data_IF_836334473112
#
_entry.id   IF_836334473112
#
_cell.length_a   1.000
_cell.length_b   1.000
_cell.length_c   1.000
_cell.angle_alpha   90.00
_cell.angle_beta   90.00
_cell.angle_gamma   90.00
#
_symmetry.space_group_name_H-M   'P 1'
#
loop_
_entity.id
_entity.type
_entity.pdbx_description
1 polymer ?
#
# COMPACT_ATOMS: atom_id res chain seq x y z
N UNK A 1 -0.15 20.05 14.04
CA UNK A 1 -1.68 19.81 14.40
C UNK A 1 -1.07 19.62 15.98
N UNK A 2 -2.44 19.98 16.12
CA UNK A 2 -2.67 19.91 17.50
C UNK A 2 -3.15 18.21 17.84
N UNK A 3 -2.22 18.43 19.31
CA UNK A 3 -2.91 16.29 19.96
C UNK A 3 -4.45 16.70 19.65
N UNK A 4 -5.23 15.55 19.65
CA UNK A 4 -6.19 15.31 19.10
C UNK A 4 -6.93 13.84 20.23
N UNK A 5 -7.77 14.21 21.08
CA UNK A 5 -8.32 12.96 22.09
C UNK A 5 -9.06 11.90 21.05
N UNK A 6 -9.05 10.42 20.96
CA UNK A 6 -9.61 9.62 20.11
C UNK A 6 -10.81 9.23 20.93
N UNK A 7 -10.44 8.37 21.90
CA UNK A 7 -11.08 8.22 23.30
C UNK A 7 -10.75 8.49 24.33
N UNK A 8 -11.11 8.65 25.56
CA UNK A 8 -10.54 9.22 26.82
C UNK A 8 -9.41 8.31 26.92
N UNK A 9 -8.08 9.70 27.26
CA UNK A 9 -6.87 8.95 27.72
C UNK A 9 -6.25 8.02 26.48
N UNK A 10 -6.49 8.77 25.71
CA UNK A 10 -5.99 8.06 23.99
C UNK A 10 -5.86 9.40 23.12
N UNK A 11 -5.06 10.08 22.69
CA UNK A 11 -4.24 11.13 21.73
C UNK A 11 -3.56 10.76 20.55
N UNK A 12 -4.18 11.02 19.66
CA UNK A 12 -3.22 11.38 18.00
C UNK A 12 -2.54 12.74 18.59
N UNK A 13 -1.28 12.03 18.68
CA UNK A 13 -0.04 12.65 18.85
C UNK A 13 0.85 13.00 17.32
N UNK A 14 0.73 12.75 15.98
CA UNK A 14 1.49 12.33 15.30
C UNK A 14 1.52 13.60 14.10
N UNK A 15 1.94 14.19 12.79
CA UNK A 15 2.03 15.05 12.23
C UNK A 15 1.18 14.81 11.09
N UNK A 16 1.28 15.67 10.19
CA UNK A 16 0.16 15.47 8.66
C UNK A 16 1.36 16.49 7.63
N UNK A 17 1.42 16.19 6.66
CA UNK A 17 2.17 16.60 5.67
C UNK A 17 1.47 16.85 4.66
N UNK A 18 0.79 17.81 4.89
CA UNK A 18 0.33 18.08 3.20
C UNK A 18 0.69 18.48 1.88
N UNK A 19 1.98 18.29 2.06
CA UNK A 19 2.87 18.62 0.19
C UNK A 19 3.84 17.56 0.24
N UNK A 20 3.46 16.48 0.74
CA UNK A 20 4.60 15.21 0.36
C UNK A 20 3.42 14.89 -0.72
N UNK A 21 4.34 14.63 -2.09
CA UNK A 21 4.18 14.51 -3.59
C UNK A 21 4.68 12.80 -3.75
N UNK A 22 5.49 12.48 -3.05
CA UNK A 22 6.37 10.96 -3.33
C UNK A 22 6.74 10.33 -1.68
N UNK A 23 6.36 9.66 -1.46
CA UNK A 23 6.44 8.48 -0.72
C UNK A 23 7.88 7.93 -1.23
N UNK A 24 8.40 7.59 0.18
CA UNK A 24 9.72 6.70 -0.69
C UNK A 24 10.21 6.90 -1.69
N UNK A 25 9.90 7.98 -2.09
CA UNK A 25 10.77 8.70 -3.60
C UNK A 25 10.45 7.63 -4.93
N UNK A 26 8.93 7.04 -4.63
CA UNK A 26 8.38 5.60 -5.70
C UNK A 26 6.54 6.25 -5.40
N UNK A 27 6.26 6.33 -4.58
CA UNK A 27 4.85 6.07 -4.74
C UNK A 27 4.47 8.15 -5.01
N UNK A 28 3.98 8.32 -5.73
CA UNK A 28 2.81 9.27 -5.74
C UNK A 28 1.92 9.77 -4.96
N UNK A 29 2.07 10.52 -3.79
CA UNK A 29 0.83 10.67 -2.95
C UNK A 29 -0.16 12.32 -3.16
N UNK A 30 -0.73 12.74 -3.98
CA UNK A 30 -1.36 13.83 -4.29
C UNK A 30 -2.42 14.41 -3.52
N UNK A 31 -2.61 13.70 -2.22
CA UNK A 31 -3.27 13.96 -1.29
C UNK A 31 -2.61 14.20 0.19
N UNK A 32 -0.88 14.25 -0.11
CA UNK A 32 -0.14 14.39 1.46
C UNK A 32 -0.13 12.64 2.17
N UNK A 33 -0.04 12.77 3.17
CA UNK A 33 -0.05 12.12 4.06
C UNK A 33 0.13 12.81 5.40
N UNK A 34 -0.10 11.35 6.49
CA UNK A 34 0.02 11.73 7.63
C UNK A 34 1.02 10.77 8.26
N UNK A 35 1.76 11.11 9.34
CA UNK A 35 2.35 10.24 10.38
C UNK A 35 2.48 9.95 11.69
N UNK A 36 1.55 9.09 11.90
CA UNK A 36 0.63 8.75 12.96
C UNK A 36 1.11 8.28 14.20
N UNK A 37 1.22 8.42 15.50
CA UNK A 37 1.74 8.47 16.30
C UNK A 37 0.80 8.47 17.78
N UNK A 38 0.72 7.80 18.36
CA UNK A 38 -0.17 7.67 19.62
C UNK A 38 0.02 7.69 21.26
N UNK A 39 -0.52 8.72 21.82
CA UNK A 39 -0.44 8.70 23.60
C UNK A 39 -1.27 7.80 23.81
N UNK A 40 -1.25 6.99 24.64
CA UNK A 40 -1.91 6.13 25.48
C UNK A 40 -1.42 6.71 27.14
N UNK A 41 -2.32 6.93 28.01
CA UNK A 41 -2.41 7.18 29.37
C UNK A 41 -3.29 6.52 29.99
N UNK A 42 -2.59 5.74 30.90
CA UNK A 42 -3.13 5.22 32.09
C UNK A 42 -3.01 5.72 33.57
N UNK A 43 -3.38 4.77 34.37
CA UNK A 43 -3.04 5.63 35.79
C UNK A 43 -2.31 5.25 36.78
N UNK A 44 -1.19 4.93 35.95
CA UNK A 44 0.07 4.57 36.56
C UNK A 44 1.61 4.70 35.76
N UNK A 45 1.01 4.31 34.13
CA UNK A 45 2.03 4.57 33.27
C UNK A 45 1.73 5.39 32.10
N UNK A 46 2.82 6.18 31.51
CA UNK A 46 2.40 6.18 30.06
C UNK A 46 3.18 5.56 28.49
N UNK A 47 1.91 5.30 27.34
CA UNK A 47 3.00 4.88 26.59
C UNK A 47 2.87 5.52 25.39
N UNK A 48 4.17 5.99 24.20
CA UNK A 48 3.83 6.09 23.03
C UNK A 48 3.95 5.33 22.28
N UNK A 49 2.79 4.88 21.42
CA UNK A 49 2.70 3.75 20.16
C UNK A 49 3.59 4.91 18.70
N UNK A 50 4.61 4.21 18.12
CA UNK A 50 5.30 4.73 17.06
C UNK A 50 5.72 6.38 17.42
N UNK A 51 6.44 6.82 16.41
CA UNK A 51 7.55 7.86 16.85
C UNK A 51 7.08 9.06 15.41
N UNK A 52 7.11 8.15 14.27
CA UNK A 52 6.63 9.19 13.40
C UNK A 52 8.08 9.98 12.10
N UNK A 53 7.81 10.96 11.51
CA UNK A 53 8.63 11.02 10.54
C UNK A 53 9.56 12.04 11.19
N UNK A 54 10.77 11.88 11.11
CA UNK A 54 12.16 12.37 11.32
C UNK A 54 12.13 13.93 10.84
N UNK A 55 11.45 14.54 9.70
CA UNK A 55 11.66 15.63 9.35
C UNK A 55 10.28 16.41 9.99
N UNK A 56 9.53 15.71 10.90
CA UNK A 56 8.45 16.76 11.34
C UNK A 56 8.83 16.63 12.93
N UNK A 57 9.96 16.36 13.56
CA UNK A 57 10.49 16.43 14.81
C UNK A 57 9.80 17.86 15.45
N UNK A 58 10.11 19.05 15.02
CA UNK A 58 9.33 20.31 15.51
C UNK A 58 7.84 20.32 15.71
N UNK A 59 7.43 19.09 15.16
CA UNK A 59 5.73 19.66 15.30
C UNK A 59 5.05 18.35 16.46
N UNK A 60 5.85 17.12 15.66
CA UNK A 60 5.66 16.30 16.96
C UNK A 60 5.93 16.34 18.58
N UNK A 61 7.05 16.79 18.57
CA UNK A 61 7.20 17.45 20.66
C UNK A 61 6.62 18.33 20.72
N UNK A 62 5.99 19.06 19.86
CA UNK A 62 4.93 20.54 20.39
C UNK A 62 3.97 20.03 20.94
N UNK A 63 3.27 18.72 19.79
CA UNK A 63 2.36 17.70 20.49
C UNK A 63 2.52 17.39 21.43
N UNK A 64 3.39 16.56 21.91
CA UNK A 64 3.81 15.75 23.05
C UNK A 64 3.98 17.04 24.42
N UNK A 65 4.05 18.40 23.94
CA UNK A 65 4.44 19.53 25.44
C UNK A 65 3.11 19.88 25.55
N UNK A 66 2.23 19.91 24.35
CA UNK A 66 0.64 19.90 24.98
C UNK A 66 -0.38 19.48 25.52
N UNK A 67 -0.05 17.88 25.49
CA UNK A 67 -0.52 17.15 26.32
C UNK A 67 0.17 17.51 28.25
N UNK A 68 1.08 18.16 28.20
CA UNK A 68 1.88 18.21 29.15
C UNK A 68 3.03 17.22 29.59
N UNK A 69 2.94 16.37 28.39
CA UNK A 69 3.91 15.15 28.52
C UNK A 69 5.58 15.00 28.97
N UNK A 70 5.67 14.96 30.04
CA UNK A 70 7.01 15.23 30.90
C UNK A 70 8.24 14.26 30.42
N UNK A 71 6.98 12.35 30.99
CA UNK A 71 7.46 11.51 31.12
C UNK A 71 6.95 10.44 30.50
N UNK A 72 7.91 9.70 29.78
CA UNK A 72 7.29 8.34 28.99
C UNK A 72 7.57 6.95 29.70
N UNK A 73 6.75 6.57 30.15
CA UNK A 73 7.45 4.99 30.68
C UNK A 73 7.96 4.14 29.69
N UNK A 74 6.90 3.94 28.25
CA UNK A 74 7.11 2.99 27.08
C UNK A 74 7.59 4.14 25.61
N UNK A 75 7.97 3.32 24.88
CA UNK A 75 8.05 3.49 23.67
C UNK A 75 7.13 2.46 22.71
N UNK A 76 6.37 1.91 22.28
CA UNK A 76 6.26 0.89 21.33
C UNK A 76 6.37 0.90 20.08
N UNK A 77 7.35 0.49 19.63
CA UNK A 77 7.35 0.80 18.34
C UNK A 77 6.69 -0.55 17.35
N UNK A 78 5.56 -0.65 16.87
CA UNK A 78 5.18 -1.55 15.78
C UNK A 78 5.33 -1.90 14.42
N UNK A 79 6.54 -1.05 13.87
CA UNK A 79 7.52 -1.52 13.18
C UNK A 79 8.57 -0.68 12.92
N UNK A 80 9.53 -1.23 11.90
CA UNK A 80 11.17 -0.48 12.35
C UNK A 80 11.34 0.17 11.30
N UNK A 81 10.41 0.45 10.36
CA UNK A 81 10.88 1.58 9.48
C UNK A 81 10.93 3.21 9.92
N UNK A 82 11.40 3.85 9.18
CA UNK A 82 12.33 4.76 10.25
C UNK A 82 10.85 6.09 9.79
N UNK A 83 10.17 6.18 9.28
CA UNK A 83 8.69 6.73 9.23
C UNK A 83 7.98 6.84 9.85
N UNK A 84 7.97 5.74 11.03
CA UNK A 84 7.42 4.99 12.42
C UNK A 84 8.50 5.50 13.37
N UNK A 85 9.33 5.22 13.08
CA UNK A 85 10.66 4.54 14.16
C UNK A 85 11.94 5.60 14.56
N UNK A 86 11.84 6.80 13.39
CA UNK A 86 12.50 7.33 13.07
C UNK A 86 13.09 8.79 14.07
N UNK A 87 12.06 8.75 15.24
CA UNK A 87 12.17 9.80 16.23
C UNK A 87 13.24 8.95 17.12
N UNK A 88 12.82 7.88 17.10
CA UNK A 88 13.28 6.65 18.56
C UNK A 88 14.35 7.22 19.27
N UNK A 89 15.79 7.28 18.65
CA UNK A 89 16.84 7.67 19.41
C UNK A 89 16.69 9.62 20.14
N UNK A 90 15.77 10.40 19.25
CA UNK A 90 15.87 11.59 19.68
C UNK A 90 14.96 11.28 21.26
N UNK A 91 13.83 10.32 20.66
CA UNK A 91 12.97 10.30 22.20
C UNK A 91 13.62 9.23 23.36
N UNK A 92 14.25 8.58 23.35
CA UNK A 92 15.31 7.81 24.47
C UNK A 92 16.21 9.14 24.67
N UNK A 93 16.79 9.89 24.28
CA UNK A 93 17.28 11.29 24.51
C UNK A 93 16.48 12.10 25.45
N UNK A 94 15.34 12.37 25.22
CA UNK A 94 14.15 13.52 26.13
C UNK A 94 13.58 12.50 26.70
N UNK A 95 13.48 11.12 26.92
CA UNK A 95 12.72 10.56 28.04
C UNK A 95 13.70 9.27 28.56
N UNK A 96 14.93 9.76 28.72
CA UNK A 96 15.60 8.68 29.38
C UNK A 96 15.53 7.10 30.47
N UNK A 97 14.21 7.25 30.61
CA UNK A 97 13.65 6.13 31.69
C UNK A 97 12.86 5.53 30.68
N UNK A 98 12.51 6.10 29.55
CA UNK A 98 11.45 5.66 28.61
C UNK A 98 12.01 3.38 28.61
N UNK A 99 11.26 3.25 28.20
CA UNK A 99 11.61 1.28 27.23
C UNK A 99 11.12 1.42 26.47
N UNK A 100 11.98 0.49 25.27
CA UNK A 100 11.41 0.34 23.80
C UNK A 100 10.31 -0.98 24.01
N UNK A 101 9.51 -1.02 23.60
CA UNK A 101 8.47 -2.39 23.80
C UNK A 101 8.08 -2.45 21.85
N UNK A 102 8.79 -3.80 21.86
CA UNK A 102 8.67 -4.34 20.42
C UNK A 102 9.16 -5.83 20.30
N UNK A 103 8.36 -6.34 19.07
CA UNK A 103 8.79 -7.82 18.88
C UNK A 103 10.72 -8.06 18.67
N UNK A 104 10.98 -9.00 18.97
CA UNK A 104 12.65 -9.72 18.23
C UNK A 104 12.85 -9.05 16.83
N UNK A 105 12.37 -9.10 16.00
CA UNK A 105 12.77 -9.15 14.61
C UNK A 105 12.95 -7.49 14.44
N UNK A 106 11.27 -6.96 15.12
CA UNK A 106 11.73 -5.25 15.05
C UNK A 106 12.90 -4.79 15.77
N UNK A 107 13.13 -5.37 16.75
CA UNK A 107 14.20 -4.81 17.62
C UNK A 107 15.40 -4.99 16.57
N UNK A 108 15.45 -5.88 16.09
CA UNK A 108 17.15 -6.41 15.21
C UNK A 108 17.20 -5.04 14.20
N UNK A 109 16.28 -4.51 13.55
CA UNK A 109 15.41 -3.55 12.42
C UNK A 109 16.26 -2.15 13.16
N UNK A 110 15.26 -1.70 14.23
CA UNK A 110 15.37 -0.87 14.84
C UNK A 110 17.20 -0.16 15.23
N UNK A 111 17.63 -1.58 16.15
CA UNK A 111 19.35 -1.56 16.51
C UNK A 111 19.90 -1.17 15.49
N UNK A 112 20.35 -2.19 14.08
CA UNK A 112 20.61 -1.58 12.70
C UNK A 112 20.58 -0.30 12.13
N UNK A 113 19.04 0.52 12.60
CA UNK A 113 18.66 1.34 11.23
C UNK A 113 19.14 2.74 12.20
N UNK A 114 18.92 2.48 13.61
CA UNK A 114 19.39 4.03 14.40
C UNK A 114 20.94 3.72 15.39
N UNK A 115 21.19 2.73 15.17
CA UNK A 115 23.08 2.17 16.20
C UNK A 115 22.80 2.38 17.60
N UNK A 116 21.23 1.58 17.96
CA UNK A 116 21.15 1.24 19.00
C UNK A 116 21.57 0.04 19.82
N UNK A 117 23.07 -0.49 19.31
CA UNK A 117 23.57 -1.72 19.74
C UNK A 117 23.94 -1.24 21.14
N UNK A 118 24.17 -0.17 22.07
CA UNK A 118 24.45 -0.24 23.38
C UNK A 118 23.32 -0.02 23.91
N UNK A 119 22.41 -0.22 24.04
CA UNK A 119 20.60 -0.17 24.30
C UNK A 119 20.31 -1.33 24.77
N UNK A 120 20.96 -2.51 25.00
CA UNK A 120 19.82 -3.63 24.73
C UNK A 120 19.14 -3.71 26.03
N UNK A 121 19.55 -3.35 27.43
CA UNK A 121 18.58 -2.89 28.23
C UNK A 121 17.44 -2.41 28.34
N UNK A 122 17.58 -1.33 27.14
CA UNK A 122 15.97 -0.34 27.02
C UNK A 122 15.15 -1.24 26.58
N UNK A 123 15.27 -2.66 25.92
CA UNK A 123 14.12 -2.78 25.07
C UNK A 123 13.33 -4.32 26.12
N UNK A 124 12.25 -3.98 26.10
CA UNK A 124 11.06 -4.90 26.47
C UNK A 124 10.81 -5.86 25.30
N UNK A 125 11.24 -7.44 24.82
CA UNK A 125 10.27 -8.18 24.05
C UNK A 125 9.04 -8.36 24.20
N UNK A 126 8.34 -8.18 23.23
CA UNK A 126 6.61 -8.91 23.55
C UNK A 126 6.59 -9.67 22.24
N UNK A 127 5.50 -10.89 22.41
CA UNK A 127 5.38 -11.80 21.43
C UNK A 127 3.87 -11.55 21.39
N UNK A 128 3.37 -12.89 20.40
CA UNK A 128 1.77 -13.20 20.37
C UNK A 128 0.89 -13.08 21.64
N UNK A 129 -0.12 -12.04 21.56
CA UNK A 129 -0.82 -12.18 23.19
C UNK A 129 -0.18 -11.58 24.53
N UNK A 130 0.91 -11.49 24.05
CA UNK A 130 1.52 -10.52 25.62
C UNK A 130 0.75 -9.17 25.76
N UNK A 131 1.12 -8.97 27.09
CA UNK A 131 0.04 -7.56 27.61
C UNK A 131 1.26 -6.80 27.97
N UNK A 132 0.55 -5.47 28.05
CA UNK A 132 1.63 -4.36 29.07
C UNK A 132 0.61 -3.53 29.97
N UNK A 133 0.57 -3.77 30.91
CA UNK A 133 -0.14 -3.00 31.99
C UNK A 133 0.16 -1.84 31.99
N UNK A 134 -0.65 -0.40 31.85
CA UNK A 134 -0.60 1.13 31.88
C UNK A 134 -1.34 1.76 33.47
N UNK A 135 -1.85 1.08 34.43
CA UNK A 135 -3.17 1.08 34.96
C UNK A 135 -4.27 1.06 34.13
N UNK A 136 -5.04 0.71 34.39
CA UNK A 136 -6.49 0.94 33.96
C UNK A 136 -6.53 1.34 32.19
N UNK A 137 -5.61 0.72 31.67
CA UNK A 137 -5.69 0.86 30.68
C UNK A 137 -4.50 -0.61 30.29
N UNK A 138 -5.07 -1.81 29.12
CA UNK A 138 -3.85 -2.84 28.79
C UNK A 138 -3.45 -3.05 27.49
N UNK A 139 -2.66 -3.08 27.42
CA UNK A 139 -1.74 -2.87 25.70
C UNK A 139 -1.60 -4.29 25.47
N UNK A 140 -2.50 -4.98 24.36
CA UNK A 140 -2.02 -6.32 23.95
C UNK A 140 -1.87 -6.70 22.85
N UNK A 141 -0.67 -7.38 22.58
CA UNK A 141 0.25 -7.42 21.18
C UNK A 141 -0.11 -8.54 20.44
N UNK A 142 0.12 -8.28 19.41
CA UNK A 142 -0.70 -9.28 18.01
C UNK A 142 0.59 -9.33 17.22
N UNK A 143 1.55 -10.42 16.66
CA UNK A 143 1.83 -10.09 15.56
C UNK A 143 1.47 -10.23 14.51
N UNK A 144 2.00 -9.76 13.34
CA UNK A 144 1.28 -9.53 12.13
C UNK A 144 2.37 -9.41 11.36
N UNK A 145 3.19 -10.20 10.62
CA UNK A 145 4.56 -10.24 9.74
C UNK A 145 4.13 -10.10 8.21
N UNK A 146 4.29 -9.27 7.67
CA UNK A 146 4.35 -9.15 5.98
C UNK A 146 3.20 -8.27 5.84
N UNK A 147 2.61 -7.64 6.62
CA UNK A 147 1.99 -6.43 6.31
C UNK A 147 2.31 -4.80 7.11
N UNK A 148 3.44 -4.54 6.57
CA UNK A 148 4.03 -5.26 5.09
C UNK A 148 5.37 -5.62 4.76
N UNK A 149 6.00 -5.59 6.29
CA UNK A 149 7.38 -5.99 6.91
C UNK A 149 7.45 -7.17 7.78
N UNK A 150 8.32 -8.00 7.55
CA UNK A 150 8.85 -9.42 8.56
C UNK A 150 8.07 -8.83 10.28
N UNK A 151 8.25 -7.59 10.39
CA UNK A 151 8.48 -6.83 11.96
C UNK A 151 7.00 -6.89 12.37
N UNK A 152 6.14 -6.17 11.67
CA UNK A 152 5.41 -5.78 11.84
C UNK A 152 4.33 -6.33 13.07
N UNK A 153 3.68 -5.04 13.92
CA UNK A 153 2.23 -5.84 14.56
C UNK A 153 1.55 -5.21 15.16
N UNK A 154 0.47 -5.73 15.93
CA UNK A 154 -0.49 -4.52 16.26
C UNK A 154 -0.59 -4.38 17.47
N UNK A 155 -0.75 -3.16 17.86
CA UNK A 155 -1.10 -3.03 19.61
C UNK A 155 -2.80 -2.68 19.67
N UNK A 156 -3.74 -3.05 20.78
CA UNK A 156 -4.95 -3.30 21.36
C UNK A 156 -5.18 -2.61 22.92
N UNK A 157 -5.51 -1.30 23.36
CA UNK A 157 -6.39 -1.10 24.22
C UNK A 157 -7.49 -1.97 24.42
N UNK A 158 -7.48 -2.87 25.44
CA UNK A 158 -8.42 -3.88 25.28
C UNK A 158 -9.93 -3.25 25.70
N UNK A 159 -9.49 -2.55 26.70
CA UNK A 159 -11.01 -1.56 27.59
C UNK A 159 -11.73 -0.74 26.63
N UNK A 160 -11.11 -0.30 26.01
CA UNK A 160 -11.38 0.61 24.84
C UNK A 160 -11.56 0.60 23.14
N UNK A 161 -11.30 -0.99 23.47
CA UNK A 161 -11.43 -1.40 21.56
C UNK A 161 -10.97 -0.83 20.63
N UNK A 162 -9.77 -0.21 20.94
CA UNK A 162 -8.77 0.71 19.69
C UNK A 162 -7.37 -0.12 19.54
N UNK A 163 -7.54 -0.62 18.28
CA UNK A 163 -6.71 -1.13 17.32
C UNK A 163 -5.52 -0.10 16.92
N UNK A 164 -4.47 -0.59 17.18
CA UNK A 164 -3.33 0.13 16.40
C UNK A 164 -2.39 -0.63 15.36
N UNK A 165 -2.91 -0.61 14.16
CA UNK A 165 -2.25 -1.26 13.19
C UNK A 165 -0.98 -1.16 12.52
N UNK A 166 -0.28 -0.02 12.76
CA UNK A 166 0.65 0.27 11.68
C UNK A 166 0.38 0.66 10.61
N UNK A 167 0.85 0.25 9.34
CA UNK A 167 0.56 0.27 7.75
C UNK A 167 -0.79 -0.27 7.51
N UNK A 168 -1.58 -1.17 8.16
CA UNK A 168 -2.45 -1.98 8.06
C UNK A 168 -3.43 -1.22 8.52
N UNK A 169 -4.07 -1.41 7.05
CA UNK A 169 -5.70 -0.69 6.74
C UNK A 169 -5.15 0.85 6.75
N UNK A 170 -4.05 1.28 6.66
CA UNK A 170 -3.49 3.00 6.50
C UNK A 170 -3.62 3.50 5.10
N UNK A 171 -3.75 4.89 4.69
CA UNK A 171 -3.88 5.17 3.75
C UNK A 171 -2.72 7.09 3.71
N UNK A 172 -2.10 6.85 2.57
CA UNK A 172 -1.42 8.25 2.27
C UNK A 172 -2.39 9.17 2.07
N UNK A 173 -3.49 9.83 3.03
CA UNK A 173 -4.08 11.00 2.93
C UNK A 173 -4.00 11.96 3.72
N UNK A 174 -3.80 13.10 3.67
CA UNK A 174 -3.58 14.17 4.69
C UNK A 174 -5.15 14.81 4.75
N UNK A 175 -5.40 14.80 6.07
CA UNK A 175 -7.30 14.74 6.53
C UNK A 175 -6.86 16.02 7.35
N UNK A 176 -7.86 17.50 7.45
CA UNK A 176 -8.20 18.10 8.65
C UNK A 176 -8.99 17.27 9.59
N UNK A 177 -9.66 16.59 9.48
CA UNK A 177 -10.45 15.66 10.54
C UNK A 177 -9.67 14.51 11.09
N UNK A 178 -9.80 14.21 12.24
CA UNK A 178 -8.91 13.34 12.87
C UNK A 178 -9.31 12.02 12.41
N UNK A 179 -11.04 11.63 11.96
CA UNK A 179 -12.15 10.55 11.92
C UNK A 179 -12.04 10.70 10.74
N UNK A 180 -12.04 9.37 9.76
CA UNK A 180 -12.33 8.88 8.60
C UNK A 180 -13.81 9.21 8.95
N UNK A 181 -14.86 9.99 7.63
CA UNK A 181 -15.75 9.97 6.74
C UNK A 181 -16.05 9.35 5.64
N UNK A 182 -17.38 9.76 5.32
CA UNK A 182 -17.79 9.61 3.85
C UNK A 182 -17.65 11.10 2.85
N UNK A 183 -17.59 12.00 4.00
CA UNK A 183 -17.41 13.37 2.88
C UNK A 183 -16.02 13.52 2.34
N UNK A 184 -15.27 12.97 3.34
CA UNK A 184 -13.52 13.06 2.65
C UNK A 184 -13.51 12.77 1.13
N UNK A 185 -13.15 13.89 0.20
CA UNK A 185 -13.40 13.53 -1.11
C UNK A 185 -11.91 12.51 -1.62
N UNK A 186 -12.42 11.53 -2.43
CA UNK A 186 -11.00 10.77 -2.99
C UNK A 186 -10.61 9.72 -1.73
N UNK A 187 -11.32 9.65 -0.72
CA UNK A 187 -10.63 8.94 0.17
C UNK A 187 -10.19 7.16 0.00
N UNK A 188 -11.41 6.74 -0.66
CA UNK A 188 -11.62 5.57 -0.85
C UNK A 188 -10.61 5.41 -2.09
N UNK A 189 -9.69 5.87 -3.10
CA UNK A 189 -8.99 5.83 -3.99
C UNK A 189 -7.43 6.15 -3.81
N UNK A 190 -7.84 6.69 -2.82
CA UNK A 190 -6.17 6.73 -1.91
C UNK A 190 -6.09 5.35 -1.04
N UNK A 191 -6.94 5.18 -0.37
CA UNK A 191 -6.93 3.60 0.13
C UNK A 191 -6.44 2.39 -0.58
N UNK A 192 -7.34 2.67 -2.06
CA UNK A 192 -7.05 1.56 -3.21
C UNK A 192 -5.54 1.69 -3.34
N UNK A 193 -4.86 3.04 -3.79
CA UNK A 193 -3.93 3.26 -3.81
C UNK A 193 -2.78 3.09 -2.97
N UNK A 194 -2.68 3.23 -1.63
CA UNK A 194 -2.11 2.70 -0.24
C UNK A 194 -2.13 1.01 -0.72
N UNK A 195 -3.47 0.60 -0.69
CA UNK A 195 -3.51 -1.07 -0.72
C UNK A 195 -2.34 -1.52 -1.89
N UNK A 196 -2.58 -1.19 -3.13
CA UNK A 196 -2.04 -1.51 -4.17
C UNK A 196 -0.65 -1.44 -4.50
N UNK A 197 -0.07 -0.31 -3.93
CA UNK A 197 1.39 0.01 -3.76
C UNK A 197 2.67 -1.16 -2.49
N UNK A 198 1.68 -1.39 -1.04
CA UNK A 198 2.25 -1.42 -0.09
C UNK A 198 1.72 -3.17 0.35
N UNK A 199 0.42 -2.86 0.22
CA UNK A 199 -0.35 -4.56 0.94
C UNK A 199 -0.33 -5.22 -0.14
N UNK A 200 -0.52 -5.07 -1.58
CA UNK A 200 -1.16 -6.28 -2.81
C UNK A 200 -0.30 -7.45 -3.15
N UNK A 201 1.10 -6.70 -2.69
CA UNK A 201 2.35 -8.10 -2.74
C UNK A 201 1.96 -9.48 -2.01
N UNK A 202 1.47 -8.59 -0.91
CA UNK A 202 1.33 -9.46 0.73
C UNK A 202 0.07 -10.12 0.54
N UNK A 203 -0.86 -9.90 -0.52
CA UNK A 203 -2.28 -10.68 -0.53
C UNK A 203 -2.46 -11.57 0.70
N UNK A 204 -1.99 -12.63 0.78
CA UNK A 204 -1.82 -14.13 1.61
C UNK A 204 -2.09 -13.54 3.01
N UNK A 205 -0.85 -13.00 3.71
CA UNK A 205 -1.12 -12.10 4.74
C UNK A 205 -2.08 -11.05 4.83
N UNK A 206 -2.24 -10.37 4.11
CA UNK A 206 -3.34 -9.32 4.39
C UNK A 206 -4.83 -10.14 4.66
N UNK A 207 -5.46 -11.52 3.77
CA UNK A 207 -6.33 -12.18 4.25
C UNK A 207 -6.31 -12.40 5.66
N UNK A 208 -5.61 -13.34 5.82
CA UNK A 208 -4.83 -14.02 7.76
C UNK A 208 -5.15 -12.59 8.31
N UNK A 209 -4.79 -11.32 8.63
CA UNK A 209 -4.83 -10.41 9.55
C UNK A 209 -5.98 -9.76 9.12
N UNK A 210 -7.07 -9.49 8.21
CA UNK A 210 -8.83 -9.14 8.21
C UNK A 210 -9.04 -10.07 8.76
N UNK A 211 -9.12 -11.45 8.90
CA UNK A 211 -9.93 -12.34 10.19
C UNK A 211 -9.40 -12.37 11.39
N UNK A 212 -7.82 -11.76 11.95
CA UNK A 212 -7.51 -11.38 13.02
C UNK A 212 -8.10 -10.35 13.30
N UNK A 213 -8.17 -9.32 12.92
CA UNK A 213 -9.13 -8.34 13.15
C UNK A 213 -10.63 -8.24 13.39
N UNK A 214 -11.23 -8.89 12.82
CA UNK A 214 -12.46 -9.56 12.41
C UNK A 214 -13.14 -10.33 14.15
N UNK A 215 -11.77 -11.12 14.56
CA UNK A 215 -11.68 -11.78 15.56
C UNK A 215 -11.81 -10.97 17.07
N UNK A 216 -10.86 -9.79 17.04
CA UNK A 216 -10.93 -8.54 17.83
C UNK A 216 -11.83 -7.74 17.86
N UNK A 217 -12.15 -7.71 16.93
CA UNK A 217 -13.43 -6.99 16.38
C UNK A 217 -13.55 -5.54 17.18
N UNK A 218 -12.48 -4.46 17.05
CA UNK A 218 -11.89 -3.07 17.30
C UNK A 218 -13.29 -2.34 16.90
N UNK A 219 -13.68 -1.14 18.13
CA UNK A 219 -14.35 -0.25 17.96
C UNK A 219 -13.34 1.11 17.04
N UNK A 220 -12.20 0.85 17.36
CA UNK A 220 -11.43 2.02 16.70
C UNK A 220 -10.24 1.07 15.93
N UNK A 221 -9.94 1.72 15.13
CA UNK A 221 -8.50 1.18 14.24
C UNK A 221 -7.64 2.64 14.20
N UNK A 222 -6.52 2.58 14.43
CA UNK A 222 -5.55 3.74 14.49
C UNK A 222 -4.49 3.56 14.01
N UNK A 223 -4.53 3.54 12.53
CA UNK A 223 -3.19 3.22 11.07
C UNK A 223 -1.98 3.92 11.75
N UNK A 224 -0.92 3.89 11.14
CA UNK A 224 0.14 5.23 11.19
C UNK A 224 0.24 6.01 10.03
N UNK A 225 -0.86 5.97 8.92
CA UNK A 225 -0.84 6.52 8.10
C UNK A 225 -2.59 6.95 7.90
N UNK A 226 -3.59 8.58 7.22
CA UNK A 226 -4.25 8.09 7.23
C UNK A 226 -5.18 9.09 8.82
N UNK A 227 -6.50 9.05 8.37
CA UNK A 227 -7.57 9.59 9.05
C UNK A 227 -8.07 7.98 10.37
N UNK A 228 -8.00 8.26 11.59
CA UNK A 228 -8.38 7.16 12.09
C UNK A 228 -10.29 6.62 11.70
N UNK A 229 -10.22 5.42 11.72
CA UNK A 229 -11.41 4.24 11.57
C UNK A 229 -12.39 4.03 12.32
N UNK A 230 -13.28 5.24 12.50
CA UNK A 230 -14.28 4.80 13.54
C UNK A 230 -15.07 3.54 13.91
N UNK A 231 -15.20 3.39 11.73
CA UNK A 231 -16.49 2.71 11.75
C UNK A 231 -15.57 1.68 10.30
N UNK A 232 -14.86 0.63 11.08
CA UNK A 232 -13.82 -0.12 9.98
C UNK A 232 -14.33 -0.96 9.29
N UNK A 233 -15.01 -1.58 9.24
CA UNK A 233 -16.08 -2.73 8.44
C UNK A 233 -15.95 -2.49 6.97
N UNK A 234 -16.10 -1.02 6.89
CA UNK A 234 -16.19 -0.71 5.14
C UNK A 234 -14.81 -0.51 4.77
N UNK A 235 -13.64 -0.22 5.43
CA UNK A 235 -12.54 -0.33 4.85
C UNK A 235 -12.02 -1.91 4.67
N UNK A 236 -12.20 -2.72 5.96
CA UNK A 236 -11.84 -4.40 5.91
C UNK A 236 -12.72 -4.52 4.96
N UNK A 237 -14.11 -4.52 4.80
CA UNK A 237 -14.39 -5.22 3.71
C UNK A 237 -14.35 -5.12 2.10
N UNK A 238 -13.44 -3.53 1.92
CA UNK A 238 -12.83 -3.25 0.59
C UNK A 238 -11.26 -4.06 0.62
N UNK A 239 -10.83 -4.04 1.50
CA UNK A 239 -9.29 -4.69 1.69
C UNK A 239 -9.69 -6.36 1.39
N UNK A 240 -10.97 -6.81 1.64
CA UNK A 240 -11.12 -8.50 1.76
C UNK A 240 -11.54 -8.50 0.22
N UNK A 241 -12.63 -7.39 -0.38
CA UNK A 241 -12.58 -7.47 -1.95
C UNK A 241 -11.41 -7.32 -2.52
N UNK A 242 -10.58 -6.71 -2.52
CA UNK A 242 -8.95 -6.68 -3.01
C UNK A 242 -8.43 -7.56 -2.52
N UNK A 243 -7.83 -8.01 -1.27
CA UNK A 243 -7.32 -9.14 -1.46
C UNK A 243 -7.67 -10.33 -1.93
N UNK A 244 -8.94 -10.95 -2.40
CA UNK A 244 -9.43 -11.63 -3.07
C UNK A 244 -8.71 -12.56 -3.55
N UNK A 245 -8.88 -13.75 -4.04
CA UNK A 245 -8.20 -14.22 -5.18
C UNK A 245 -9.01 -14.44 -6.44
N UNK A 246 -9.86 -13.73 -6.61
CA UNK A 246 -11.20 -13.77 -8.04
C UNK A 246 -10.93 -12.29 -7.96
N UNK A 247 -10.09 -11.87 -9.47
CA UNK A 247 -10.30 -11.01 -10.32
C UNK A 247 -11.71 -10.22 -10.52
N UNK A 248 -12.03 -8.74 -10.94
CA UNK A 248 -13.48 -8.74 -11.86
C UNK A 248 -13.07 -8.92 -13.01
N UNK A 249 -14.14 -9.14 -13.65
CA UNK A 249 -14.59 -9.17 -15.15
C UNK A 249 -13.83 -8.00 -15.60
N UNK A 250 -12.70 -7.42 -16.20
CA UNK A 250 -12.11 -6.03 -16.60
C UNK A 250 -10.68 -6.41 -16.88
N UNK A 251 -10.55 -5.37 -17.97
CA UNK A 251 -9.30 -5.39 -19.03
C UNK A 251 -8.62 -4.00 -18.63
N UNK A 252 -7.32 -4.02 -18.17
CA UNK A 252 -6.65 -3.06 -18.14
C UNK A 252 -5.72 -2.97 -18.95
N UNK A 253 -5.68 -1.93 -20.66
CA UNK A 253 -4.56 -1.60 -20.97
C UNK A 253 -3.76 -0.62 -20.87
N UNK A 254 -2.45 -0.55 -20.63
CA UNK A 254 -1.58 0.20 -20.58
C UNK A 254 -0.74 0.44 -21.52
N UNK A 255 -0.48 1.57 -22.92
CA UNK A 255 0.46 1.86 -23.40
C UNK A 255 0.81 3.08 -23.64
N UNK A 256 2.12 2.73 -24.45
CA UNK A 256 2.66 3.59 -24.94
C UNK A 256 3.02 3.58 -26.48
N UNK A 257 3.07 5.04 -27.07
CA UNK A 257 3.62 5.18 -28.45
C UNK A 257 3.53 6.34 -28.91
N UNK A 258 5.24 6.06 -30.08
CA UNK A 258 5.70 6.88 -30.33
C UNK A 258 5.32 7.39 -31.84
N UNK A 259 4.70 7.02 -32.72
CA UNK A 259 4.56 7.31 -34.43
C UNK A 259 3.03 6.61 -34.68
N UNK A 260 2.25 6.58 -33.54
CA UNK A 260 0.67 6.55 -33.85
C UNK A 260 0.13 5.24 -33.72
N UNK A 261 1.37 4.20 -34.15
CA UNK A 261 0.95 2.50 -34.35
C UNK A 261 0.59 1.82 -33.62
N UNK A 262 1.08 1.96 -32.37
CA UNK A 262 0.77 1.14 -31.31
C UNK A 262 -0.60 1.51 -30.72
N UNK A 263 -0.74 2.81 -30.86
CA UNK A 263 -1.79 3.80 -30.28
C UNK A 263 -3.55 2.98 -31.01
N UNK A 264 -3.19 2.83 -32.10
CA UNK A 264 -3.94 2.27 -32.87
C UNK A 264 -4.69 1.18 -32.75
N UNK A 265 -3.34 0.22 -32.67
CA UNK A 265 -3.89 -1.08 -31.73
C UNK A 265 -4.64 -1.56 -30.48
N UNK A 266 -4.27 0.01 -29.90
CA UNK A 266 -4.54 0.06 -28.32
C UNK A 266 -6.09 0.27 -28.54
N UNK A 267 -6.55 1.28 -29.49
CA UNK A 267 -7.97 1.69 -29.82
C UNK A 267 -8.86 0.11 -30.31
N UNK A 268 -8.48 -0.32 -31.32
CA UNK A 268 -9.29 -1.25 -31.92
C UNK A 268 -9.30 -2.09 -30.57
N UNK A 269 -8.14 -2.96 -29.36
CA UNK A 269 -8.80 -3.77 -28.98
C UNK A 269 -9.64 -3.52 -27.78
N UNK A 270 -9.62 -2.18 -27.52
CA UNK A 270 -10.60 -1.41 -26.28
C UNK A 270 -11.92 -1.61 -27.05
N UNK A 271 -11.96 -0.65 -28.36
CA UNK A 271 -13.56 -1.55 -29.06
C UNK A 271 -13.83 -2.29 -29.20
N UNK A 272 -12.95 -3.43 -29.55
CA UNK A 272 -13.27 -4.77 -29.81
C UNK A 272 -13.93 -5.31 -28.52
N UNK A 273 -13.17 -5.16 -27.27
CA UNK A 273 -13.44 -5.51 -25.72
C UNK A 273 -14.91 -4.54 -25.24
N UNK A 274 -14.78 -3.55 -25.58
CA UNK A 274 -16.09 -2.90 -25.38
C UNK A 274 -17.56 -3.70 -26.30
N UNK A 275 -17.33 -4.12 -27.52
CA UNK A 275 -18.39 -5.04 -28.60
C UNK A 275 -18.74 -5.94 -27.59
N UNK A 276 -17.99 -6.22 -26.75
CA UNK A 276 -18.00 -8.09 -26.20
C UNK A 276 -18.90 -7.69 -24.55
N UNK A 277 -18.76 -6.28 -24.10
CA UNK A 277 -19.58 -5.93 -22.84
C UNK A 277 -18.09 -6.23 -22.15
N UNK A 278 -17.09 -6.05 -22.32
CA UNK A 278 -15.81 -5.92 -21.05
C UNK A 278 -16.04 -4.78 -20.63
N UNK A 279 -15.86 -4.48 -19.47
CA UNK A 279 -15.32 -3.19 -18.77
C UNK A 279 -13.53 -3.14 -19.43
N UNK A 280 -13.47 -2.03 -19.69
CA UNK A 280 -11.49 -1.52 -19.78
C UNK A 280 -11.26 0.15 -19.73
N UNK A 281 -10.56 -0.25 -19.32
CA UNK A 281 -9.67 0.80 -18.78
C UNK A 281 -8.41 1.24 -20.09
N UNK A 282 -8.24 2.26 -20.63
CA UNK A 282 -7.04 2.53 -20.99
C UNK A 282 -6.19 3.37 -20.51
N UNK A 283 -4.37 3.17 -20.66
CA UNK A 283 -3.99 4.12 -19.71
C UNK A 283 -2.91 4.35 -20.69
N UNK A 284 -2.78 5.66 -20.94
CA UNK A 284 -1.31 6.62 -21.43
C UNK A 284 0.06 6.58 -20.70
N UNK A 285 0.96 5.75 -20.32
CA UNK A 285 2.14 5.35 -19.72
C UNK A 285 3.19 6.55 -19.55
N UNK A 286 2.88 7.55 -20.39
CA UNK A 286 3.74 8.86 -20.36
C UNK A 286 2.82 9.97 -19.51
N UNK A 287 1.34 9.32 -19.00
CA UNK A 287 0.52 10.70 -18.66
C UNK A 287 0.48 10.20 -16.95
N UNK A 288 0.28 8.97 -16.75
CA UNK A 288 0.14 7.82 -15.81
C UNK A 288 0.57 7.51 -14.66
N UNK A 289 1.00 7.96 -13.41
CA UNK A 289 1.51 7.63 -12.70
C UNK A 289 1.34 6.37 -11.62
N UNK A 290 2.05 5.44 -10.68
CA UNK A 290 2.30 4.61 -10.70
C UNK A 290 1.35 4.03 -9.86
N UNK A 291 0.74 4.86 -8.97
CA UNK A 291 -0.10 4.61 -8.45
C UNK A 291 -1.48 4.70 -9.03
N UNK A 292 -1.85 5.46 -9.70
CA UNK A 292 -3.33 5.05 -11.08
C UNK A 292 -3.13 3.89 -11.61
N UNK A 293 -2.04 3.05 -12.29
CA UNK A 293 -1.39 1.62 -12.74
C UNK A 293 -1.68 0.80 -11.29
N UNK A 294 -1.37 1.03 -10.78
CA UNK A 294 -1.26 0.23 -9.50
C UNK A 294 -2.39 -0.23 -8.88
N UNK A 295 -3.35 0.58 -8.90
CA UNK A 295 -4.62 0.76 -8.33
C UNK A 295 -5.65 -0.14 -9.08
N UNK A 296 -5.45 0.51 -10.74
CA UNK A 296 -6.08 -0.29 -11.97
C UNK A 296 -6.38 -1.33 -12.09
N UNK A 297 -4.87 -2.47 -11.88
CA UNK A 297 -4.50 -3.45 -11.81
C UNK A 297 -4.61 -4.53 -10.44
N UNK A 298 -5.06 -3.88 -9.39
CA UNK A 298 -5.57 -4.22 -8.17
C UNK A 298 -6.61 -5.64 -8.68
N UNK A 299 -7.50 -5.30 -9.25
CA UNK A 299 -8.69 -6.13 -9.50
C UNK A 299 -8.97 -7.28 -11.34
N UNK A 300 -7.79 -6.32 -11.89
CA UNK A 300 -8.37 -6.65 -13.39
C UNK A 300 -8.10 -8.29 -13.61
N UNK A 301 -8.67 -8.77 -14.66
CA UNK A 301 -8.47 -10.10 -14.92
C UNK A 301 -7.28 -10.47 -15.99
N UNK A 302 -7.51 -9.42 -16.56
CA UNK A 302 -6.30 -9.06 -17.79
C UNK A 302 -5.74 -7.68 -17.76
N UNK A 303 -4.54 -7.85 -18.20
CA UNK A 303 -3.56 -6.61 -18.12
C UNK A 303 -2.77 -6.89 -19.41
N UNK A 304 -3.11 -5.90 -20.58
CA UNK A 304 -2.55 -5.52 -21.98
C UNK A 304 -1.36 -4.53 -21.72
N UNK A 305 -0.08 -4.25 -22.42
CA UNK A 305 0.88 -3.67 -22.38
C UNK A 305 0.93 -3.79 -23.80
N UNK A 306 0.95 -2.57 -24.22
CA UNK A 306 0.92 -2.16 -25.73
C UNK A 306 2.11 -0.86 -25.99
N UNK A 307 3.21 -1.30 -26.86
CA UNK A 307 4.26 -0.91 -26.50
C UNK A 307 5.27 -1.36 -28.29
N UNK A 308 5.19 0.35 -28.70
CA UNK A 308 6.83 -0.13 -29.74
C UNK A 308 8.13 -0.45 -29.47
N UNK A 309 8.66 -0.97 -30.22
CA UNK A 309 10.57 -1.48 -30.55
C UNK A 309 11.09 -0.07 -30.17
N UNK A 310 11.89 -0.46 -29.50
CA UNK A 310 13.05 0.89 -29.03
C UNK A 310 14.34 -0.10 -28.98
N UNK A 311 15.36 0.68 -29.90
CA UNK A 311 16.51 0.14 -29.93
C UNK A 311 16.56 -2.06 -29.41
N UNK A 312 16.28 -2.27 -30.26
CA UNK A 312 15.46 -3.59 -30.21
C UNK A 312 14.72 -4.35 -29.20
N UNK A 313 14.09 -3.56 -28.20
CA UNK A 313 13.86 -4.00 -26.88
C UNK A 313 12.48 -3.14 -26.80
N UNK A 314 11.32 -3.43 -25.57
CA UNK A 314 10.63 -2.63 -25.49
C UNK A 314 10.75 -0.53 -25.05
N UNK A 315 9.71 -0.19 -25.50
CA UNK A 315 9.97 1.13 -24.60
C UNK A 315 9.73 1.02 -23.27
N UNK A 316 11.33 2.49 -22.73
CA UNK A 316 11.31 1.81 -21.34
C UNK A 316 10.05 2.26 -20.51
N UNK A 317 9.13 2.76 -20.26
CA UNK A 317 8.11 3.16 -19.44
C UNK A 317 6.98 1.75 -19.49
N UNK A 318 7.01 1.44 -21.15
CA UNK A 318 6.39 -0.24 -20.84
C UNK A 318 7.45 -1.46 -20.20
N UNK A 319 8.57 -0.99 -19.76
CA UNK A 319 9.55 -2.29 -19.03
C UNK A 319 9.10 -1.75 -17.54
N UNK A 320 9.00 -0.41 -17.12
CA UNK A 320 8.54 -0.59 -15.90
C UNK A 320 6.88 -0.46 -15.54
N UNK A 321 6.08 -0.29 -16.51
CA UNK A 321 5.28 -1.33 -16.06
C UNK A 321 4.85 -2.50 -16.05
N UNK A 322 5.74 -2.64 -16.79
CA UNK A 322 5.99 -4.64 -16.40
C UNK A 322 6.61 -4.53 -15.40
N UNK A 323 7.74 -4.16 -14.81
CA UNK A 323 7.99 -4.42 -13.49
C UNK A 323 7.26 -4.14 -12.53
N UNK A 324 6.46 -2.89 -12.57
CA UNK A 324 5.27 -2.88 -11.26
C UNK A 324 4.08 -3.88 -11.56
N UNK A 325 3.80 -4.14 -12.21
CA UNK A 325 2.56 -5.60 -12.62
C UNK A 325 3.55 -7.24 -11.63
N UNK A 326 4.77 -7.26 -11.87
CA UNK A 326 6.05 -8.68 -11.67
C UNK A 326 5.76 -7.72 -9.88
N UNK A 327 5.92 -6.38 -9.77
CA UNK A 327 6.91 -6.46 -8.05
C UNK A 327 5.09 -6.77 -7.17
N UNK A 328 4.12 -5.54 -7.84
CA UNK A 328 2.64 -5.75 -7.00
C UNK A 328 1.83 -6.99 -7.12
N UNK A 329 2.39 -8.26 -8.05
CA UNK A 329 1.47 -9.22 -8.15
C UNK A 329 0.36 -9.42 -7.76
N UNK A 330 -1.00 -8.53 -9.21
CA UNK A 330 -1.92 -8.26 -9.22
C UNK A 330 -2.93 -9.71 -8.94
N UNK A 331 -4.17 -9.88 -8.81
CA UNK A 331 -4.45 -11.44 -8.77
C UNK A 331 -5.10 -11.69 -10.23
N UNK A 332 -4.57 -11.06 -11.60
CA UNK A 332 -4.79 -11.36 -12.71
C UNK A 332 -4.91 -12.67 -12.98
N UNK A 333 -5.42 -12.79 -14.06
CA UNK A 333 -5.19 -14.39 -14.81
C UNK A 333 -4.54 -14.29 -16.13
N UNK A 334 -4.45 -13.23 -17.01
CA UNK A 334 -3.52 -13.10 -18.07
C UNK A 334 -3.40 -11.96 -18.41
N UNK A 335 -2.55 -12.12 -19.29
CA UNK A 335 -1.36 -11.38 -19.50
C UNK A 335 -1.03 -11.26 -20.87
N UNK A 336 -1.01 -10.05 -21.65
CA UNK A 336 -0.87 -10.17 -23.29
C UNK A 336 -0.07 -8.83 -23.49
N UNK A 337 0.64 -9.27 -24.46
CA UNK A 337 1.52 -7.96 -25.28
C UNK A 337 1.46 -7.65 -26.83
N UNK A 338 0.56 -6.24 -26.69
CA UNK A 338 0.46 -5.68 -28.10
C UNK A 338 1.62 -4.45 -28.64
N UNK A 339 1.84 -4.38 -29.34
CA UNK A 339 2.68 -3.51 -30.36
C UNK A 339 3.56 -3.73 -31.88
N UNK A 340 4.27 -2.76 -31.94
CA UNK A 340 5.13 -2.88 -33.58
C UNK A 340 6.14 -2.18 -33.05
N UNK A 341 7.07 -2.47 -34.52
CA UNK A 341 8.61 -2.79 -34.94
C UNK A 341 8.52 -2.11 -36.39
N UNK A 342 9.78 -1.13 -36.01
CA UNK A 342 10.23 -1.10 -37.25
C UNK A 342 10.94 -1.96 -38.69
N UNK A 343 12.33 -2.55 -37.61
CA UNK A 343 13.45 -3.48 -38.77
C UNK A 343 13.34 -4.35 -37.62
N UNK A 344 13.41 -4.64 -36.16
CA UNK A 344 13.70 -5.89 -36.05
C UNK A 344 13.17 -5.76 -34.01
N UNK A 345 12.85 -6.68 -33.36
CA UNK A 345 12.33 -6.51 -32.16
C UNK A 345 12.96 -7.89 -31.13
N UNK A 346 12.72 -7.69 -30.28
CA UNK A 346 13.00 -8.79 -28.93
C UNK A 346 11.93 -8.50 -27.71
N UNK A 347 10.82 -7.28 -27.88
CA UNK A 347 9.94 -6.55 -26.94
C UNK A 347 9.05 -7.89 -26.63
N UNK A 348 8.32 -8.66 -26.90
CA UNK A 348 7.72 -9.55 -26.53
C UNK A 348 8.46 -10.32 -25.61
N UNK A 349 9.42 -11.48 -26.35
CA UNK A 349 10.05 -12.01 -25.33
C UNK A 349 10.23 -11.32 -23.94
N UNK A 350 10.91 -10.40 -24.04
CA UNK A 350 11.92 -9.30 -23.19
C UNK A 350 10.44 -9.20 -22.04
N UNK A 351 9.53 -8.79 -22.46
CA UNK A 351 8.56 -8.84 -21.51
C UNK A 351 7.47 -10.01 -21.08
N UNK A 352 7.42 -11.06 -21.89
CA UNK A 352 7.04 -12.32 -21.23
C UNK A 352 8.11 -13.11 -20.61
N UNK A 353 9.00 -12.74 -20.48
CA UNK A 353 10.52 -13.29 -19.51
C UNK A 353 10.29 -12.20 -17.73
N UNK A 354 9.61 -11.41 -18.03
CA UNK A 354 9.92 -10.51 -17.01
C UNK A 354 8.29 -10.67 -16.36
N UNK A 355 7.33 -10.72 -16.92
CA UNK A 355 6.23 -10.98 -16.50
C UNK A 355 5.51 -12.62 -15.97
N UNK A 356 6.59 -13.25 -16.66
CA UNK A 356 6.62 -14.86 -15.91
C UNK A 356 6.52 -15.69 -14.89
N UNK A 357 6.71 -14.55 -13.66
CA UNK A 357 7.00 -14.54 -12.40
C UNK A 357 5.60 -14.34 -11.90
N UNK A 358 4.86 -13.31 -12.26
CA UNK A 358 3.13 -13.10 -11.95
C UNK A 358 2.58 -14.48 -11.90
N UNK A 359 2.79 -15.24 -12.81
CA UNK A 359 1.76 -16.70 -12.43
C UNK A 359 0.78 -16.53 -13.12
N UNK A 360 0.54 -15.30 -13.65
CA UNK A 360 -0.47 -15.57 -15.17
C UNK A 360 -0.42 -16.06 -16.30
N UNK A 361 -1.64 -16.62 -17.20
CA UNK A 361 -1.06 -16.81 -18.41
C UNK A 361 -0.99 -15.97 -19.26
N UNK A 362 0.14 -15.77 -20.13
CA UNK A 362 0.41 -15.01 -21.60
C UNK A 362 -0.28 -15.65 -22.31
N UNK A 363 -0.94 -13.91 -23.31
CA UNK A 363 -1.75 -14.70 -24.45
C UNK A 363 -1.06 -14.83 -25.82
N UNK A 364 -1.36 -15.08 -26.77
CA UNK A 364 -0.89 -14.99 -27.69
C UNK A 364 -0.84 -13.53 -27.99
N UNK A 365 0.82 -12.91 -28.54
CA UNK A 365 0.75 -11.75 -28.87
C UNK A 365 0.87 -10.91 -29.87
N UNK A 366 0.19 -10.13 -30.39
CA UNK A 366 -0.12 -9.29 -31.74
C UNK A 366 1.07 -7.87 -31.62
N UNK A 367 2.03 -8.69 -32.81
CA UNK A 367 3.15 -7.75 -32.72
C UNK A 367 3.76 -7.44 -34.04
N UNK A 368 3.17 -6.54 -34.92
CA UNK A 368 3.44 -6.19 -36.21
C UNK A 368 4.72 -5.42 -36.36
N UNK A 369 4.58 -5.46 -38.22
CA UNK A 369 6.28 -4.27 -38.45
C UNK A 369 5.16 -3.76 -38.75
N UNK A 370 5.31 -2.36 -38.74
CA UNK A 370 4.60 -1.00 -39.38
C UNK A 370 3.28 -0.21 -38.93
N UNK A 371 2.60 -0.21 -39.43
CA UNK A 371 1.12 0.20 -39.29
C UNK A 371 -0.13 -0.81 -39.22
N UNK A 372 -0.73 -1.21 -38.60
CA UNK A 372 -1.91 -2.00 -38.75
C UNK A 372 -2.53 -1.78 -40.18
N UNK A 373 -2.61 -3.15 -40.28
CA UNK A 373 -3.52 -3.66 -41.53
C UNK A 373 -4.79 -4.14 -41.55
N UNK A 374 -5.40 -4.80 -42.28
CA UNK A 374 -6.81 -5.57 -41.97
C UNK A 374 -6.61 -7.08 -41.41
N UNK A 375 -5.17 -7.50 -41.79
CA UNK A 375 -4.93 -8.75 -41.44
C UNK A 375 -4.52 -8.60 -39.01
N UNK A 376 -4.16 -7.73 -39.03
CA UNK A 376 -3.46 -7.07 -38.15
C UNK A 376 -5.03 -6.62 -36.99
N UNK A 377 -5.90 -6.07 -37.82
CA UNK A 377 -7.15 -5.78 -37.26
C UNK A 377 -8.27 -7.01 -36.78
N UNK A 378 -7.84 -8.26 -37.70
CA UNK A 378 -8.50 -9.16 -37.69
C UNK A 378 -7.93 -9.86 -36.25
N UNK A 379 -6.62 -10.26 -35.85
CA UNK A 379 -5.91 -10.55 -34.83
C UNK A 379 -5.99 -9.98 -33.51
N UNK A 380 -6.44 -8.38 -33.82
CA UNK A 380 -6.91 -7.98 -32.32
C UNK A 380 -8.34 -7.99 -32.13
N UNK A 381 -9.35 -8.80 -32.92
CA UNK A 381 -10.40 -8.99 -32.96
C UNK A 381 -10.01 -10.86 -32.36
N UNK A 382 -10.01 -11.19 -32.86
CA UNK A 382 -8.91 -13.11 -32.42
C UNK A 382 -8.36 -13.05 -30.60
N UNK A 383 -7.72 -11.99 -30.51
CA UNK A 383 -7.38 -11.86 -29.04
C UNK A 383 -8.35 -11.55 -28.35
N UNK A 384 -9.66 -10.32 -28.77
CA UNK A 384 -10.96 -9.45 -27.65
C UNK A 384 -11.43 -11.26 -27.81
N UNK A 385 -11.67 -11.76 -28.60
CA UNK A 385 -12.83 -12.84 -28.87
C UNK A 385 -12.22 -14.44 -27.57
N UNK A 386 -10.68 -13.94 -27.64
CA UNK A 386 -9.72 -15.03 -26.76
C UNK A 386 -10.37 -15.36 -25.09
N UNK A 387 -10.01 -13.32 -25.11
CA UNK A 387 -10.30 -12.65 -23.83
C UNK A 387 -11.62 -12.56 -23.04
N UNK A 388 -12.24 -12.38 -24.50
CA UNK A 388 -13.94 -12.52 -23.55
C UNK A 388 -14.29 -14.17 -23.57
N UNK A 389 -13.86 -15.48 -24.13
CA UNK A 389 -14.19 -16.59 -23.97
C UNK A 389 -13.83 -16.58 -22.25
N UNK A 390 -12.27 -16.63 -21.93
CA UNK A 390 -11.60 -16.51 -20.92
C UNK A 390 -12.54 -15.93 -19.42
N UNK A 391 -12.36 -14.42 -19.66
CA UNK A 391 -13.75 -14.11 -18.80
C UNK A 391 -14.76 -14.78 -18.35
N UNK A 392 -15.38 -15.68 -19.48
CA UNK A 392 -17.03 -16.53 -18.90
C UNK A 392 -16.79 -17.08 -17.53
N UNK A 393 -15.50 -17.33 -17.35
CA UNK A 393 -15.42 -18.29 -15.91
C UNK A 393 -14.78 -17.56 -14.59
N UNK A 394 -14.89 -16.19 -14.69
CA UNK A 394 -14.25 -15.30 -13.51
C UNK A 394 -15.69 -15.31 -12.53
#
# INVERSE_FOLDING_TARGET
MAAREIVENIYAVGTINWDLRYFDAIMPTPRGSSYNAYLVKGTEKVALIDTGEPNDEAEFITNLMRLDQNSLDYIVCLHGEQDHSGMLPLLLDVYPMAKVVTNEVCKGLLVEMHNLYEMDDRFIIVGQDDTLDLGGKTLKFYLAPWVHWPDTMFAEVVEDKVLFTSDFLGTHYASETLFQNDELPDYLEAAKRYYSAIMMPFRGSVREYLELVKTIDPKIIAPSHGPVLQMPAKIVDLYADWASETPKNKVVVAYVSMHGSTKQMANFLVDALIQRGIPVNQYNLLDTDSGVLGSAIVDAATIILATPTVLFGPHPVAVNAAYLVRALRPKTKHLGVIGSYGWGTNAVNYLAEMLEPVGAEILEPVYIKGLPDEETISDIYKLADTIAEKHKDL
#
